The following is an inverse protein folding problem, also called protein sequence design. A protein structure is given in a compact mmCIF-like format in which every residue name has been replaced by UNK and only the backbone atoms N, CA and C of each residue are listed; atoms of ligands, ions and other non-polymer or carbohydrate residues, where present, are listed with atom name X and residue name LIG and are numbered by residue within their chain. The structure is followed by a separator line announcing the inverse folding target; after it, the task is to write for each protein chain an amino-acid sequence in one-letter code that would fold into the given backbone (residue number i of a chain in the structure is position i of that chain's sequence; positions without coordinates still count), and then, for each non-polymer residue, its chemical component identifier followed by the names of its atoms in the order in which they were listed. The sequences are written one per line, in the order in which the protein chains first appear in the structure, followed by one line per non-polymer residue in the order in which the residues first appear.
data_IF_996326999619
#
_entry.id   IF_996326999619
#
_cell.length_a   1.000
_cell.length_b   1.000
_cell.length_c   1.000
_cell.angle_alpha   90.00
_cell.angle_beta   90.00
_cell.angle_gamma   90.00
#
_symmetry.space_group_name_H-M   'P 1'
#
loop_
_entity.id
_entity.type
_entity.pdbx_description
1 polymer ?
#
# COMPACT_ATOMS: atom_id res chain seq x y z
N UNK A 1 4.41 -9.68 -0.17
CA UNK A 1 3.98 -11.25 -0.81
C UNK A 1 3.76 -10.70 -2.33
N UNK A 2 3.38 -11.51 -3.31
CA UNK A 2 2.36 -11.32 -4.19
C UNK A 2 1.80 -12.80 -4.94
N UNK A 3 0.47 -12.90 -4.78
CA UNK A 3 0.41 -13.99 -5.59
C UNK A 3 -0.30 -14.07 -6.87
N UNK A 4 0.05 -14.31 -8.03
CA UNK A 4 -0.13 -14.35 -9.20
C UNK A 4 -1.40 -15.75 -9.28
N UNK A 5 -2.62 -14.94 -9.87
CA UNK A 5 -3.69 -16.21 -9.89
C UNK A 5 -3.33 -16.50 -11.45
N UNK A 6 -2.62 -15.38 -12.13
CA UNK A 6 -2.30 -15.54 -13.88
C UNK A 6 -1.19 -14.23 -13.66
N UNK A 7 -0.36 -14.83 -14.90
CA UNK A 7 0.83 -13.64 -15.38
C UNK A 7 0.15 -12.27 -14.99
N UNK A 8 -0.82 -12.21 -15.21
CA UNK A 8 -1.50 -10.63 -15.47
C UNK A 8 -2.50 -10.15 -14.31
N UNK A 9 -2.77 -10.94 -13.95
CA UNK A 9 -3.96 -11.02 -12.60
C UNK A 9 -3.26 -10.95 -11.21
N UNK A 10 -3.04 -10.47 -10.36
CA UNK A 10 -2.10 -10.42 -8.92
C UNK A 10 -2.66 -9.95 -8.10
N UNK A 11 -2.83 -10.65 -6.42
CA UNK A 11 -2.85 -10.13 -5.51
C UNK A 11 -1.04 -9.83 -5.31
N UNK A 12 -1.49 -8.22 -4.20
CA UNK A 12 -0.31 -8.24 -3.71
C UNK A 12 -0.04 -7.31 -2.13
N UNK A 13 0.37 -8.05 -1.06
CA UNK A 13 0.61 -7.34 0.52
C UNK A 13 1.96 -7.21 0.77
N UNK A 14 1.92 -6.19 0.89
CA UNK A 14 3.74 -5.51 1.78
C UNK A 14 3.21 -5.05 2.93
N UNK A 15 4.26 -4.64 4.11
CA UNK A 15 4.46 -4.45 4.86
C UNK A 15 5.91 -3.81 5.45
N UNK A 16 5.81 -2.41 5.59
CA UNK A 16 6.89 -1.85 5.64
C UNK A 16 7.30 -1.71 7.37
N UNK A 17 8.19 -1.55 8.03
CA UNK A 17 8.35 -0.86 9.42
C UNK A 17 9.50 -0.29 9.72
N UNK A 18 10.10 1.30 9.81
CA UNK A 18 10.64 2.58 9.81
C UNK A 18 10.98 2.86 11.54
N UNK A 19 11.80 2.48 11.44
CA UNK A 19 12.53 2.65 13.65
C UNK A 19 13.34 4.10 13.25
N UNK A 20 13.18 4.86 13.99
CA UNK A 20 14.17 6.43 14.46
C UNK A 20 15.01 5.72 15.12
N UNK A 21 16.23 5.83 14.54
CA UNK A 21 17.21 5.86 15.82
C UNK A 21 17.85 6.56 16.54
N UNK A 22 17.25 7.91 16.86
CA UNK A 22 17.35 8.57 17.65
C UNK A 22 16.50 8.89 18.31
N UNK A 23 15.09 8.50 18.24
CA UNK A 23 13.82 8.26 19.25
C UNK A 23 13.21 6.98 18.72
N UNK A 24 13.36 5.59 20.05
CA UNK A 24 13.01 4.56 19.59
C UNK A 24 11.30 4.24 19.20
N UNK A 25 10.44 5.52 20.06
CA UNK A 25 9.45 5.81 20.29
C UNK A 25 8.92 6.26 19.16
N UNK A 26 9.49 6.74 18.38
CA UNK A 26 9.11 7.52 17.05
C UNK A 26 9.18 6.89 16.10
N UNK A 27 8.18 5.19 15.84
CA UNK A 27 7.96 4.46 14.38
C UNK A 27 7.43 4.98 13.78
N UNK A 28 7.08 4.43 12.47
CA UNK A 28 5.97 4.33 11.40
C UNK A 28 6.05 2.73 10.58
N UNK A 29 4.90 2.43 10.67
CA UNK A 29 4.19 1.01 9.80
C UNK A 29 3.50 1.20 8.66
N UNK A 30 3.90 0.74 7.70
CA UNK A 30 3.53 0.95 6.34
C UNK A 30 2.28 -0.21 5.57
N UNK A 31 1.47 -0.61 5.69
CA UNK A 31 0.64 -1.59 4.84
C UNK A 31 -0.21 -1.44 3.92
N UNK A 32 0.11 -1.65 3.35
CA UNK A 32 -0.37 -1.67 1.56
C UNK A 32 -1.10 -3.28 1.02
N UNK A 33 -2.42 -3.47 0.70
CA UNK A 33 -3.00 -4.67 0.41
C UNK A 33 -3.85 -4.16 -1.24
N UNK A 34 -3.44 -4.65 -2.53
CA UNK A 34 -3.30 -4.54 -3.74
C UNK A 34 -4.13 -5.57 -4.59
N UNK A 35 -4.84 -5.60 -5.15
CA UNK A 35 -5.18 -6.21 -6.10
C UNK A 35 -5.33 -5.74 -7.65
N UNK A 36 -4.06 -5.92 -8.61
CA UNK A 36 -4.36 -5.87 -9.98
C UNK A 36 -4.87 -6.78 -10.52
N UNK A 37 -5.82 -6.28 -11.61
CA UNK A 37 -6.82 -7.20 -12.57
C UNK A 37 -6.57 -6.32 -14.03
N UNK A 38 -6.23 -7.54 -14.95
CA UNK A 38 -6.44 -7.00 -16.40
C UNK A 38 -7.66 -6.78 -17.06
N UNK A 39 -7.92 -5.74 -17.65
CA UNK A 39 -9.40 -5.66 -18.27
C UNK A 39 -9.05 -6.07 -19.91
N UNK A 40 -7.95 -5.98 -20.29
CA UNK A 40 -7.59 -6.23 -21.45
C UNK A 40 -6.39 -6.28 -22.21
N UNK A 41 -5.85 -6.51 -23.16
CA UNK A 41 -4.40 -6.39 -23.34
C UNK A 41 -3.68 -5.20 -23.11
N UNK A 42 -4.41 -4.02 -23.15
CA UNK A 42 -3.60 -3.09 -23.02
C UNK A 42 -4.10 -2.24 -21.62
N UNK A 43 -4.94 -2.36 -20.93
CA UNK A 43 -5.64 -1.93 -19.85
C UNK A 43 -5.44 -2.97 -18.87
N UNK A 44 -5.30 -2.53 -17.43
CA UNK A 44 -5.37 -2.90 -15.97
C UNK A 44 -6.18 -2.06 -15.05
N UNK A 45 -6.73 -2.62 -14.26
CA UNK A 45 -7.36 -1.92 -13.28
C UNK A 45 -6.70 -2.26 -11.69
N UNK A 46 -6.26 -1.60 -11.07
CA UNK A 46 -5.69 -1.46 -9.85
C UNK A 46 -5.96 -1.02 -8.62
N UNK A 47 -6.86 -1.33 -7.60
CA UNK A 47 -7.52 -1.33 -6.42
C UNK A 47 -6.19 -1.57 -5.22
N UNK A 48 -6.22 -0.29 -4.63
CA UNK A 48 -5.45 -0.92 -3.19
C UNK A 48 -5.94 -0.24 -2.16
N UNK A 49 -5.43 -0.75 -0.93
CA UNK A 49 -5.62 0.16 0.51
C UNK A 49 -4.50 0.21 1.07
N UNK A 50 -4.04 1.40 1.22
CA UNK A 50 -2.79 1.40 2.25
C UNK A 50 -3.24 2.05 3.66
N UNK A 51 -2.48 1.40 4.42
CA UNK A 51 -2.85 1.84 5.95
C UNK A 51 -1.14 2.36 6.36
N UNK A 52 -1.17 3.60 6.88
CA UNK A 52 0.34 4.26 7.52
C UNK A 52 -0.06 4.67 8.92
N UNK A 53 0.71 4.73 9.71
CA UNK A 53 1.16 4.34 11.03
C UNK A 53 2.13 4.95 11.45
N UNK A 54 1.75 6.43 12.26
CA UNK A 54 2.64 7.05 12.64
C UNK A 54 2.88 6.97 14.25
N UNK A 55 3.71 6.62 15.00
CA UNK A 55 3.54 6.55 16.73
C UNK A 55 3.57 7.94 17.19
N UNK A 56 4.66 9.10 16.32
CA UNK A 56 4.33 10.28 17.27
C UNK A 56 4.02 11.37 16.36
N UNK A 57 2.86 11.33 15.78
CA UNK A 57 2.46 12.54 14.87
C UNK A 57 2.64 13.83 15.28
N UNK A 58 2.91 15.00 14.67
CA UNK A 58 2.93 16.37 14.79
C UNK A 58 1.40 16.32 15.72
N UNK A 59 1.50 16.93 17.26
CA UNK A 59 0.35 17.38 17.90
C UNK A 59 -0.85 17.79 17.06
N UNK A 60 -2.09 17.21 16.97
CA UNK A 60 -3.10 17.97 16.76
C UNK A 60 -3.34 16.69 15.63
N UNK A 61 -2.60 15.71 14.77
CA UNK A 61 -2.94 14.67 14.27
C UNK A 61 -3.13 13.10 14.84
N UNK A 62 -4.38 12.50 13.50
CA UNK A 62 -4.39 11.17 14.16
C UNK A 62 -3.10 10.47 14.32
N UNK A 63 -3.07 9.09 14.76
CA UNK A 63 -1.59 8.26 14.76
C UNK A 63 -1.92 6.69 13.12
N UNK A 64 -2.88 7.30 12.51
CA UNK A 64 -3.61 6.73 11.73
C UNK A 64 -4.14 6.87 10.53
N UNK A 65 -3.60 7.09 9.12
CA UNK A 65 -3.99 7.30 8.31
C UNK A 65 -4.11 5.94 6.91
N UNK A 66 -5.35 6.56 6.72
CA UNK A 66 -5.52 5.09 5.64
C UNK A 66 -6.13 5.83 4.18
N UNK A 67 -6.21 5.20 2.85
CA UNK A 67 -6.09 5.10 1.31
C UNK A 67 -6.50 4.50 0.78
N UNK A 68 -7.67 4.83 0.37
CA UNK A 68 -8.52 3.55 -0.85
C UNK A 68 -7.99 4.31 -2.29
N UNK A 69 -7.27 4.06 -2.88
CA UNK A 69 -7.10 4.31 -4.37
C UNK A 69 -7.60 2.79 -5.46
N UNK A 70 -8.11 3.90 -6.33
CA UNK A 70 -8.49 3.02 -7.56
C UNK A 70 -8.13 3.37 -8.80
N UNK A 71 -6.81 2.74 -9.40
CA UNK A 71 -6.38 3.45 -10.71
C UNK A 71 -6.29 2.38 -11.97
N UNK A 72 -6.35 3.47 -12.96
CA UNK A 72 -6.29 2.75 -14.20
C UNK A 72 -4.98 2.76 -14.65
N UNK A 73 -4.86 1.70 -15.48
CA UNK A 73 -3.25 1.44 -15.61
C UNK A 73 -2.98 1.09 -17.12
N UNK A 74 -2.50 1.79 -18.14
CA UNK A 74 -2.25 1.27 -19.52
C UNK A 74 -0.70 0.87 -19.47
N UNK A 75 -1.03 -0.20 -19.89
CA UNK A 75 0.48 -1.44 -20.15
C UNK A 75 0.47 -1.41 -21.97
N UNK A 76 2.13 -1.27 -22.07
CA UNK A 76 2.71 -1.18 -22.99
C UNK A 76 3.62 -2.08 -23.65
#
# INVERSE_FOLDING_TARGET
YAYHFTEKNYFGQWVEYLHDFDDSDNYQVNAETSLLSALNGFLSMKTSYLIEHDAEPVPGNKKTDTKLAVTLVVNF
#
